data_IF_007924164619
#
_entry.id   IF_007924164619
#
_cell.length_a   1.000
_cell.length_b   1.000
_cell.length_c   1.000
_cell.angle_alpha   90.00
_cell.angle_beta   90.00
_cell.angle_gamma   90.00
#
_symmetry.space_group_name_H-M   'P 1'
#
loop_
_entity.id
_entity.type
_entity.pdbx_description
1 polymer ?
#
# COMPACT_ATOMS: atom_id res chain seq x y z
N UNK A 1 20.10 29.65 6.19
CA UNK A 1 20.94 28.43 5.20
C UNK A 1 20.66 27.22 6.75
N UNK A 2 19.41 26.75 6.74
CA UNK A 2 19.41 25.65 7.39
C UNK A 2 18.75 24.84 6.80
N UNK A 3 19.81 23.62 5.99
CA UNK A 3 19.41 22.40 5.18
C UNK A 3 19.17 21.04 6.40
N UNK A 4 17.90 21.60 6.25
CA UNK A 4 17.68 20.03 7.83
C UNK A 4 18.37 18.75 7.20
N UNK A 5 19.55 18.28 7.67
CA UNK A 5 20.20 17.15 7.42
C UNK A 5 19.09 15.81 7.09
N UNK A 6 18.71 15.32 5.81
CA UNK A 6 18.90 14.00 5.45
C UNK A 6 17.27 13.00 5.53
N UNK A 7 16.49 14.29 5.59
CA UNK A 7 15.33 13.70 5.41
C UNK A 7 14.85 13.10 4.01
N UNK A 8 15.19 11.64 3.93
CA UNK A 8 14.85 11.48 2.35
C UNK A 8 13.88 11.43 1.90
N UNK A 9 13.66 12.37 0.49
CA UNK A 9 12.46 12.17 -0.08
C UNK A 9 11.59 11.63 -0.26
N UNK A 10 10.81 11.43 0.07
CA UNK A 10 9.06 10.54 -0.19
C UNK A 10 9.10 10.09 -1.84
N UNK A 11 8.66 10.97 -2.29
CA UNK A 11 9.70 10.20 -4.07
C UNK A 11 11.06 9.39 -3.98
N UNK A 12 11.86 9.40 -3.43
CA UNK A 12 13.09 8.46 -3.48
C UNK A 12 12.62 7.28 -2.92
N UNK A 13 11.62 7.24 -1.79
CA UNK A 13 11.61 5.56 -1.54
C UNK A 13 10.70 4.37 -2.76
N UNK A 14 11.62 3.79 -2.90
CA UNK A 14 10.87 2.76 -4.03
C UNK A 14 9.68 1.79 -3.19
N UNK A 15 9.22 2.35 -2.25
CA UNK A 15 7.75 1.44 -1.73
C UNK A 15 6.85 1.87 -1.05
N UNK A 16 5.93 1.44 -1.69
CA UNK A 16 4.55 2.19 -1.44
C UNK A 16 4.70 3.10 0.08
N UNK A 17 4.68 4.16 -0.16
CA UNK A 17 4.36 5.16 1.58
C UNK A 17 3.28 6.43 1.32
N UNK A 18 3.11 6.42 2.29
CA UNK A 18 2.18 7.54 2.41
C UNK A 18 2.38 8.69 4.11
N UNK A 19 2.43 9.44 4.05
CA UNK A 19 1.80 10.91 5.41
C UNK A 19 0.78 10.85 5.63
N UNK A 20 0.83 10.85 6.96
CA UNK A 20 -0.81 10.69 7.80
C UNK A 20 -0.73 11.63 8.59
N UNK A 21 -1.66 13.08 8.83
CA UNK A 21 -1.71 13.81 9.42
C UNK A 21 -3.32 13.93 10.16
N UNK A 22 -3.51 14.03 11.05
CA UNK A 22 -4.61 13.77 12.46
C UNK A 22 -5.10 15.53 12.10
N UNK A 23 -6.44 15.15 11.74
CA UNK A 23 -7.03 16.59 11.72
C UNK A 23 -8.22 16.03 12.23
N UNK A 24 -8.80 16.88 13.61
CA UNK A 24 -9.96 16.36 14.30
C UNK A 24 -10.13 14.95 14.81
N UNK A 25 -8.94 14.71 14.67
CA UNK A 25 -9.07 12.97 15.76
C UNK A 25 -9.10 12.08 14.60
N UNK A 26 -9.08 12.50 13.31
CA UNK A 26 -9.06 11.74 11.91
C UNK A 26 -7.87 11.68 11.32
N UNK A 27 -7.14 10.35 11.00
CA UNK A 27 -6.44 10.56 10.37
C UNK A 27 -6.80 10.62 8.91
N UNK A 28 -5.80 11.09 8.27
CA UNK A 28 -6.07 11.54 6.67
C UNK A 28 -4.75 11.53 5.93
N UNK A 29 -4.98 11.08 5.01
CA UNK A 29 -3.71 10.89 3.88
C UNK A 29 -3.23 12.16 3.23
N UNK A 30 -1.91 12.78 3.88
CA UNK A 30 -1.95 14.17 3.39
C UNK A 30 -0.66 13.91 2.24
N UNK A 31 0.55 12.90 2.16
CA UNK A 31 1.16 12.72 1.16
C UNK A 31 1.14 11.35 0.38
N UNK A 32 1.59 10.84 -0.47
CA UNK A 32 1.41 9.61 -1.17
C UNK A 32 2.90 10.28 -2.24
N UNK A 33 3.34 8.59 -2.02
CA UNK A 33 4.53 8.74 -3.53
C UNK A 33 3.90 7.91 -4.72
N UNK A 34 4.60 8.14 -5.98
CA UNK A 34 4.52 7.03 -6.89
C UNK A 34 4.28 5.75 -6.85
N UNK A 35 4.95 5.03 -6.34
CA UNK A 35 4.73 3.92 -5.75
C UNK A 35 3.46 3.35 -4.64
N UNK A 36 2.83 4.03 -3.93
CA UNK A 36 1.87 3.99 -3.30
C UNK A 36 0.95 4.41 -4.49
N UNK A 37 0.56 4.91 -5.44
CA UNK A 37 -0.21 5.56 -6.56
C UNK A 37 -0.36 4.42 -7.63
N UNK A 38 0.66 3.56 -7.95
CA UNK A 38 0.64 2.44 -8.20
C UNK A 38 0.53 1.08 -8.36
N UNK A 39 0.52 1.15 -6.43
CA UNK A 39 -0.24 0.09 -5.79
C UNK A 39 -1.76 0.19 -5.27
N UNK A 40 -2.14 1.41 -5.02
CA UNK A 40 -3.26 1.44 -4.38
C UNK A 40 -4.27 2.24 -5.00
N UNK A 41 -3.86 2.64 -6.27
CA UNK A 41 -5.00 3.77 -7.14
C UNK A 41 -4.39 5.71 -6.53
N UNK A 42 -4.79 6.25 -7.59
CA UNK A 42 -4.76 7.99 -7.01
C UNK A 42 -5.59 8.32 -5.81
N UNK A 43 -5.16 9.06 -5.02
CA UNK A 43 -5.56 9.30 -3.84
C UNK A 43 -6.23 10.92 -3.17
N UNK A 44 -7.08 11.53 -3.66
CA UNK A 44 -7.64 12.74 -3.41
C UNK A 44 -6.87 13.12 -2.32
N UNK A 45 -6.70 14.81 -2.16
CA UNK A 45 -6.16 15.57 -0.95
C UNK A 45 -6.78 15.39 -0.01
N UNK A 46 -6.61 15.15 1.25
CA UNK A 46 -7.71 15.20 2.51
C UNK A 46 -8.21 13.66 2.47
N UNK A 47 -7.90 12.40 1.98
CA UNK A 47 -8.86 11.64 2.36
C UNK A 47 -8.31 11.17 3.38
N UNK A 48 -9.48 10.78 3.97
CA UNK A 48 -9.46 9.88 5.18
C UNK A 48 -9.19 8.76 5.07
N UNK A 49 -8.14 7.65 6.09
CA UNK A 49 -8.00 6.43 6.10
C UNK A 49 -8.97 5.45 6.06
N UNK A 50 -10.08 5.62 6.23
CA UNK A 50 -11.30 4.89 6.16
C UNK A 50 -11.85 5.22 5.31
N UNK A 51 -12.24 6.42 3.76
CA UNK A 51 -12.12 6.53 2.63
C UNK A 51 -11.26 6.01 1.93
N UNK A 52 -10.32 6.02 2.09
CA UNK A 52 -9.06 5.40 1.30
C UNK A 52 -9.13 3.85 1.42
N UNK A 53 -9.34 3.34 2.41
CA UNK A 53 -9.65 1.56 2.62
C UNK A 53 -10.73 1.21 2.30
N UNK A 54 -11.49 2.35 1.87
CA UNK A 54 -13.00 1.43 1.07
C UNK A 54 -13.38 1.68 -0.40
N UNK A 55 -12.14 2.65 -0.66
CA UNK A 55 -12.09 3.22 -2.24
C UNK A 55 -10.91 1.94 -3.06
N UNK A 56 -10.05 1.89 -2.17
CA UNK A 56 -8.89 1.12 -2.68
C UNK A 56 -9.13 -0.47 -2.82
N UNK A 57 -8.52 -0.77 -3.72
CA UNK A 57 -8.10 -2.58 -4.25
C UNK A 57 -8.02 -3.54 -2.82
N UNK A 58 -8.29 -2.92 -1.70
CA UNK A 58 -7.42 -3.00 -0.05
C UNK A 58 -8.34 -4.84 0.20
N UNK A 59 -8.29 -6.32 0.21
CA UNK A 59 -8.47 -6.85 1.14
C UNK A 59 -7.27 -7.16 2.11
N UNK A 60 -8.33 -7.38 3.68
CA UNK A 60 -7.11 -7.94 4.86
C UNK A 60 -8.15 -8.65 6.07
N UNK A 61 -7.62 -9.68 5.50
CA UNK A 61 -8.09 -10.17 7.23
C UNK A 61 -7.47 -10.21 8.64
N UNK A 62 -6.04 -9.68 8.68
CA UNK A 62 -5.20 -9.42 9.85
C UNK A 62 -5.67 -8.01 10.30
N UNK A 63 -5.64 -7.29 9.15
CA UNK A 63 -5.87 -5.24 9.56
C UNK A 63 -7.36 -5.10 9.31
N UNK A 64 -7.99 -4.76 10.39
CA UNK A 64 -9.17 -3.90 10.30
C UNK A 64 -8.74 -2.28 9.72
N UNK A 65 -9.64 -1.50 9.50
CA UNK A 65 -10.29 -0.19 9.46
C UNK A 65 -9.92 0.70 10.60
N UNK A 66 -10.86 -0.12 11.88
CA UNK A 66 -10.99 0.68 12.88
C UNK A 66 -9.58 0.69 13.71
N UNK A 67 -8.69 -0.71 13.55
CA UNK A 67 -7.16 -0.48 14.34
C UNK A 67 -6.44 -0.07 13.97
N UNK A 68 -6.46 0.30 12.47
CA UNK A 68 -5.28 0.93 12.08
C UNK A 68 -5.49 2.59 12.04
N UNK A 69 -7.09 2.70 12.06
CA UNK A 69 -7.48 4.56 12.65
C UNK A 69 -6.77 4.94 13.81
N UNK A 70 -7.01 3.58 14.49
CA UNK A 70 -6.77 3.54 16.55
C UNK A 70 -5.12 3.79 16.35
N UNK A 71 -4.62 2.52 15.82
CA UNK A 71 -2.80 2.84 15.99
C UNK A 71 -2.66 4.57 15.42
N UNK A 72 -2.68 4.74 14.34
CA UNK A 72 -2.51 5.78 13.44
C UNK A 72 -2.84 7.22 14.71
N UNK A 73 -4.08 7.43 14.91
CA UNK A 73 -4.71 7.85 15.98
C UNK A 73 -3.71 8.06 17.55
N UNK A 74 -3.91 6.76 18.18
CA UNK A 74 -3.29 6.72 19.21
C UNK A 74 -1.38 6.76 19.37
N UNK A 75 -1.14 6.52 18.03
CA UNK A 75 0.70 6.30 17.70
C UNK A 75 0.98 5.06 18.21
N UNK A 76 0.41 4.10 17.79
CA UNK A 76 0.83 2.43 18.04
C UNK A 76 1.16 2.34 16.73
N UNK A 77 1.84 1.07 16.65
CA UNK A 77 2.80 0.28 15.43
C UNK A 77 1.54 -0.28 14.80
N UNK A 78 1.22 -0.52 13.37
CA UNK A 78 0.18 -1.57 13.15
C UNK A 78 1.25 -2.57 11.82
N UNK A 79 1.32 -3.62 12.14
CA UNK A 79 1.82 -4.20 11.02
C UNK A 79 1.16 -5.71 11.20
N UNK A 80 0.35 -5.56 9.68
CA UNK A 80 -0.39 -6.57 8.68
C UNK A 80 -0.28 -6.84 7.51
N UNK A 81 -0.70 -8.28 7.30
CA UNK A 81 -0.93 -8.44 5.59
C UNK A 81 -2.30 -7.92 4.57
N UNK A 82 -2.20 -7.18 3.92
CA UNK A 82 -3.13 -6.87 2.63
C UNK A 82 -2.77 -7.49 1.18
N UNK A 83 -4.07 -7.87 0.53
CA UNK A 83 -3.80 -8.24 -0.79
C UNK A 83 -4.52 -6.98 -1.24
N UNK A 84 -4.10 -6.76 -2.38
CA UNK A 84 -4.21 -5.82 -3.65
C UNK A 84 -4.60 -6.26 -4.85
N UNK A 85 -5.84 -6.36 -5.15
CA UNK A 85 -6.34 -6.88 -6.70
C UNK A 85 -6.78 -5.59 -7.53
N UNK A 86 -5.33 -5.43 -8.45
CA UNK A 86 -6.45 -4.30 -9.77
C UNK A 86 -5.63 -5.00 -11.11
N UNK A 87 -6.23 -4.47 -11.86
CA UNK A 87 -6.69 -5.41 -13.84
C UNK A 87 -6.34 -6.69 -13.40
N UNK A 88 -6.91 -7.74 -12.40
CA UNK A 88 -7.08 -9.01 -12.48
C UNK A 88 -5.67 -9.38 -11.73
N UNK A 89 -4.57 -8.67 -11.20
CA UNK A 89 -3.67 -8.74 -10.55
C UNK A 89 -3.51 -9.07 -9.15
N UNK A 90 -3.31 -9.73 -8.51
CA UNK A 90 -3.37 -9.46 -6.72
C UNK A 90 -2.07 -10.05 -6.25
N UNK A 91 -1.54 -8.35 -5.52
CA UNK A 91 -0.48 -8.49 -4.82
C UNK A 91 -0.50 -8.46 -3.62
N UNK A 92 0.49 -9.31 -2.63
CA UNK A 92 0.51 -9.28 -1.38
C UNK A 92 1.26 -8.27 -0.66
N UNK A 93 0.84 -7.55 -0.44
CA UNK A 93 1.79 -6.09 1.07
C UNK A 93 1.62 -6.59 2.54
N UNK A 94 2.73 -6.41 2.85
CA UNK A 94 2.76 -5.97 4.79
C UNK A 94 2.80 -4.18 4.69
N UNK A 95 1.63 -4.07 4.94
CA UNK A 95 1.04 -2.80 5.60
C UNK A 95 1.84 -2.73 6.71
N UNK A 96 2.30 -1.23 7.25
CA UNK A 96 2.92 -0.87 8.69
C UNK A 96 2.60 0.42 8.76
N UNK A 97 1.92 0.83 9.79
CA UNK A 97 1.33 1.94 10.04
C UNK A 97 2.48 2.11 11.15
N UNK A 98 3.66 3.57 10.78
CA UNK A 98 4.51 3.87 12.16
C UNK A 98 4.17 5.15 12.69
N UNK A 99 4.77 5.52 13.92
CA UNK A 99 5.13 6.62 14.31
C UNK A 99 6.34 7.77 15.07
N UNK A 100 7.02 8.05 13.84
CA UNK A 100 8.62 8.81 14.29
C UNK A 100 8.74 10.24 14.44
N UNK A 101 9.58 10.46 15.52
CA UNK A 101 9.15 12.80 15.70
C UNK A 101 7.87 12.91 16.00
N UNK A 102 6.49 12.58 16.33
CA UNK A 102 5.26 12.70 15.69
C UNK A 102 4.89 12.95 14.00
N UNK A 103 5.81 12.26 13.42
CA UNK A 103 5.04 11.92 11.88
C UNK A 103 4.50 10.66 11.74
N UNK A 104 3.36 10.78 11.18
CA UNK A 104 3.15 9.47 11.18
C UNK A 104 3.26 8.98 9.85
N UNK A 105 3.03 7.72 9.70
CA UNK A 105 3.94 7.15 8.19
C UNK A 105 3.01 6.17 7.87
N UNK A 106 2.45 5.47 6.76
CA UNK A 106 1.72 4.43 6.51
C UNK A 106 2.81 3.70 5.33
N UNK A 107 3.17 2.90 4.66
CA UNK A 107 3.95 1.85 4.11
C UNK A 107 3.84 0.17 4.00
N UNK A 108 3.80 -0.04 2.82
CA UNK A 108 3.34 -1.41 2.46
C UNK A 108 4.18 -1.66 1.67
N UNK A 109 4.97 -2.37 1.69
CA UNK A 109 6.17 -3.42 1.58
C UNK A 109 5.69 -4.56 1.01
N UNK A 110 5.97 -5.28 -0.42
CA UNK A 110 5.87 -6.43 -1.12
C UNK A 110 6.25 -7.51 -0.74
N UNK A 111 5.37 -8.29 0.00
CA UNK A 111 6.17 -9.87 0.30
C UNK A 111 6.81 -10.41 -0.64
N UNK A 112 8.27 -10.44 -0.39
CA UNK A 112 9.01 -11.24 -1.05
C UNK A 112 8.50 -12.89 -1.53
N UNK A 113 7.72 -13.53 -2.86
CA UNK A 113 7.53 -14.58 -3.05
C UNK A 113 5.76 -14.69 -2.66
N UNK A 114 5.17 -13.44 -3.06
CA UNK A 114 3.95 -13.71 -3.37
C UNK A 114 3.20 -12.92 -4.96
N UNK A 115 4.38 -13.38 -5.98
CA UNK A 115 3.97 -13.09 -7.54
C UNK A 115 2.99 -14.27 -7.45
N UNK A 116 1.68 -14.34 -7.15
CA UNK A 116 0.89 -15.47 -7.75
C UNK A 116 0.63 -14.69 -9.50
N UNK A 117 1.21 -15.70 -9.83
CA UNK A 117 1.41 -15.27 -11.72
C UNK A 117 0.28 -16.10 -12.07
N UNK A 118 -1.17 -16.04 -11.20
CA UNK A 118 -2.45 -16.34 -11.92
C UNK A 118 -2.48 -15.81 -12.90
N UNK A 119 -2.58 -16.49 -14.52
CA UNK A 119 -3.25 -15.96 -16.29
C UNK A 119 -1.88 -15.33 -16.59
N UNK A 120 -0.76 -16.17 -16.76
CA UNK A 120 -0.39 -16.49 -18.26
C UNK A 120 0.21 -17.73 -18.32
N UNK A 121 0.24 -18.90 -18.47
CA UNK A 121 0.89 -19.64 -19.10
C UNK A 121 0.19 -20.11 -20.26
N UNK A 122 0.44 -18.91 -21.21
CA UNK A 122 -0.32 -19.26 -22.84
C UNK A 122 0.58 -19.91 -22.99
N UNK A 123 1.13 -21.26 -23.11
CA UNK A 123 2.03 -22.11 -23.82
C UNK A 123 0.97 -22.65 -25.55
N UNK A 124 0.85 -21.53 -26.16
CA UNK A 124 0.91 -22.01 -27.55
C UNK A 124 1.98 -22.89 -27.65
N UNK A 125 1.81 -24.51 -28.19
CA UNK A 125 1.91 -25.44 -28.23
C UNK A 125 0.67 -25.77 -29.97
N UNK A 126 1.29 -25.08 -30.87
CA UNK A 126 0.16 -25.06 -32.31
C UNK A 126 0.54 -26.64 -32.35
N UNK A 127 -0.66 -27.06 -32.99
CA UNK A 127 -0.68 -28.40 -33.95
C UNK A 127 -0.22 -29.56 -34.36
N UNK A 128 -1.29 -30.41 -33.50
CA UNK A 128 -1.25 -31.80 -34.16
C UNK A 128 -0.71 -31.81 -35.37
N UNK A 129 -0.21 -32.97 -36.00
CA UNK A 129 -0.11 -33.67 -37.18
C UNK A 129 0.66 -34.99 -36.70
N UNK A 130 -0.27 -35.95 -36.69
CA UNK A 130 -0.14 -37.25 -36.92
C UNK A 130 0.31 -37.85 -38.12
N UNK A 131 1.83 -38.30 -38.38
CA UNK A 131 2.23 -38.99 -39.37
C UNK A 131 3.46 -39.96 -38.83
N UNK A 132 3.47 -41.33 -38.31
CA UNK A 132 3.56 -42.61 -39.12
C UNK A 132 3.43 -43.37 -38.35
#
# INVERSE_FOLDING_TARGET
MTGDPTAVPLSAVPTPMATVTIADGRPTLSRTNEAFVDAFGPVEADTTIGEWWRSAPVESDAVDVADLRTALTGGEDIDGQVRVSVDGQTRTYRLRAAVDGGARTLSAAPERGSVVDADRIATVVSHDLRTR
#
